data_IF_032758598316
#
_entry.id   IF_032758598316
#
_cell.length_a   1.000
_cell.length_b   1.000
_cell.length_c   1.000
_cell.angle_alpha   90.00
_cell.angle_beta   90.00
_cell.angle_gamma   90.00
#
_symmetry.space_group_name_H-M   'P 1'
#
loop_
_entity.id
_entity.type
_entity.pdbx_description
1 polymer ?
#
# COMPACT_ATOMS: atom_id res chain seq x y z
N UNK A 1 -12.55 3.34 18.60
CA UNK A 1 -11.46 2.33 18.03
C UNK A 1 -10.11 3.21 17.58
N UNK A 2 -9.74 3.85 18.25
CA UNK A 2 -8.43 5.08 17.80
C UNK A 2 -7.24 4.21 16.93
N UNK A 3 -6.97 2.98 17.86
CA UNK A 3 -5.48 2.17 17.19
C UNK A 3 -6.01 1.58 16.26
N UNK A 4 -6.71 0.98 15.80
CA UNK A 4 -7.50 0.37 14.49
C UNK A 4 -7.87 0.99 13.32
N UNK A 5 -7.94 2.22 13.49
CA UNK A 5 -8.06 4.00 12.97
C UNK A 5 -7.13 4.11 12.70
N UNK A 6 -5.80 3.83 13.29
CA UNK A 6 -3.99 4.28 12.91
C UNK A 6 -3.55 3.30 12.14
N UNK A 7 -4.14 2.16 12.23
CA UNK A 7 -3.18 1.00 11.70
C UNK A 7 -3.87 1.04 10.55
N UNK A 8 -5.37 1.22 9.94
CA UNK A 8 -5.81 1.54 8.64
C UNK A 8 -5.18 2.66 7.98
N UNK A 9 -5.48 3.66 8.22
CA UNK A 9 -5.27 5.21 7.81
C UNK A 9 -3.45 4.92 6.84
N UNK A 10 -2.48 4.25 7.48
CA UNK A 10 -1.07 4.09 7.51
C UNK A 10 -1.19 3.20 6.14
N UNK A 11 -1.74 1.65 6.36
CA UNK A 11 -2.29 0.76 5.07
C UNK A 11 -2.79 1.47 4.07
N UNK A 12 -3.88 2.36 4.21
CA UNK A 12 -4.68 2.93 3.42
C UNK A 12 -3.51 3.80 2.33
N UNK A 13 -2.82 4.64 3.17
CA UNK A 13 -1.33 5.42 3.06
C UNK A 13 -0.55 4.44 2.44
N UNK A 14 -0.29 3.59 2.61
CA UNK A 14 0.55 2.86 1.78
C UNK A 14 -0.03 2.02 0.43
N UNK A 15 -1.14 1.90 0.50
CA UNK A 15 -1.69 1.18 -0.69
C UNK A 15 -2.19 3.09 -1.94
N UNK A 16 -2.19 3.80 -1.21
CA UNK A 16 -2.22 4.80 -2.62
C UNK A 16 -0.64 5.43 -2.80
N UNK A 17 0.18 4.80 -2.51
CA UNK A 17 1.60 5.35 -2.57
C UNK A 17 2.05 6.31 -2.25
N UNK A 18 1.44 6.61 -0.71
CA UNK A 18 2.39 7.91 -0.50
C UNK A 18 4.20 7.43 -0.33
N UNK A 19 4.73 8.72 -0.45
CA UNK A 19 6.02 8.56 -0.40
C UNK A 19 6.87 8.03 0.80
N UNK A 20 7.51 7.15 1.31
CA UNK A 20 7.92 6.49 2.17
C UNK A 20 7.82 5.30 2.20
N UNK A 21 6.76 5.13 1.71
CA UNK A 21 5.44 3.60 1.95
C UNK A 21 6.06 2.71 0.64
N UNK A 22 5.97 1.04 0.43
CA UNK A 22 6.11 0.26 -0.36
C UNK A 22 5.39 0.17 -1.91
N UNK A 23 4.23 1.01 -1.14
CA UNK A 23 3.67 1.35 -2.97
C UNK A 23 3.99 2.53 -4.07
N UNK A 24 4.68 3.48 -3.24
CA UNK A 24 4.93 4.37 -3.78
C UNK A 24 6.50 4.17 -4.96
N UNK A 25 7.77 3.13 -4.53
CA UNK A 25 8.03 3.04 -5.89
C UNK A 25 7.54 1.58 -6.65
N UNK A 26 6.71 1.33 -6.33
CA UNK A 26 6.12 0.23 -7.00
C UNK A 26 5.19 0.94 -7.77
N UNK A 27 4.06 1.76 -7.69
CA UNK A 27 3.77 2.66 -8.67
C UNK A 27 4.40 3.64 -9.52
N UNK A 28 5.33 3.93 -9.12
CA UNK A 28 6.15 5.16 -9.60
C UNK A 28 7.03 4.11 -11.39
N UNK A 29 7.27 3.07 -10.90
CA UNK A 29 8.10 1.95 -11.73
C UNK A 29 6.75 1.93 -12.60
N UNK A 30 5.66 1.30 -12.37
CA UNK A 30 4.28 1.14 -13.31
C UNK A 30 4.23 2.21 -14.36
N UNK A 31 3.92 3.64 -13.66
CA UNK A 31 3.75 4.78 -14.22
C UNK A 31 4.90 4.34 -15.56
N UNK A 32 5.96 5.17 -14.84
CA UNK A 32 7.36 4.81 -15.83
C UNK A 32 7.41 3.86 -16.89
N UNK A 33 7.22 2.53 -16.79
CA UNK A 33 7.25 1.38 -17.56
C UNK A 33 6.15 1.25 -18.51
N UNK A 34 4.82 1.55 -18.31
CA UNK A 34 3.64 2.05 -19.17
C UNK A 34 3.73 3.03 -20.23
N UNK A 35 3.77 4.31 -19.35
CA UNK A 35 3.93 5.52 -20.16
C UNK A 35 5.02 5.33 -21.35
N UNK A 36 6.36 4.47 -21.24
CA UNK A 36 7.02 4.09 -22.51
C UNK A 36 6.35 3.21 -23.44
N UNK A 37 5.35 2.72 -22.93
CA UNK A 37 5.43 1.12 -24.26
C UNK A 37 3.56 1.78 -24.44
N UNK A 38 2.56 2.36 -23.50
CA UNK A 38 1.27 2.40 -23.93
C UNK A 38 0.97 3.79 -23.20
N UNK A 39 1.67 5.03 -23.69
CA UNK A 39 1.28 6.30 -23.38
C UNK A 39 -0.18 6.50 -22.92
N UNK A 40 -0.94 6.07 -23.79
CA UNK A 40 -2.62 6.16 -23.16
C UNK A 40 -3.23 5.65 -22.15
N UNK A 41 -2.55 4.34 -21.42
CA UNK A 41 -2.65 3.41 -20.70
C UNK A 41 -1.88 4.17 -19.40
N UNK A 42 -0.93 4.75 -19.28
CA UNK A 42 -0.03 5.40 -18.45
C UNK A 42 -0.15 6.64 -18.23
N UNK A 43 -0.96 7.33 -18.73
CA UNK A 43 -1.82 8.56 -18.52
C UNK A 43 -3.52 8.06 -17.72
N UNK A 44 -3.51 6.86 -17.65
CA UNK A 44 -4.85 6.56 -16.99
C UNK A 44 -4.69 6.10 -15.75
N UNK A 45 -3.19 5.39 -15.28
CA UNK A 45 -2.74 4.88 -14.29
C UNK A 45 -3.03 6.04 -13.39
N UNK A 46 -2.58 7.14 -13.25
CA UNK A 46 -2.65 8.25 -12.05
C UNK A 46 -3.90 8.50 -12.00
N UNK A 47 -4.99 8.51 -12.77
CA UNK A 47 -6.84 8.53 -12.47
C UNK A 47 -7.44 7.70 -11.76
N UNK A 48 -6.36 6.54 -12.10
CA UNK A 48 -7.22 5.24 -11.39
C UNK A 48 -6.63 5.19 -10.12
N UNK A 49 -5.58 5.65 -9.69
CA UNK A 49 -4.78 5.88 -7.85
C UNK A 49 -5.67 6.45 -7.93
N UNK A 50 -5.66 7.80 -8.11
CA UNK A 50 -6.56 9.15 -7.31
C UNK A 50 -8.20 8.81 -7.21
N UNK A 51 -8.93 7.91 -8.12
CA UNK A 51 -9.69 7.14 -7.73
C UNK A 51 -9.81 6.25 -6.52
N UNK A 52 -9.19 5.51 -6.27
CA UNK A 52 -8.51 4.38 -5.65
C UNK A 52 -7.96 5.27 -4.25
N UNK A 53 -7.35 6.20 -3.99
CA UNK A 53 -7.57 7.13 -2.78
C UNK A 53 -8.82 8.24 -2.37
N UNK A 54 -9.61 7.94 -3.22
CA UNK A 54 -10.73 8.54 -3.03
C UNK A 54 -11.86 7.68 -2.44
N UNK A 55 -11.62 6.50 -2.73
CA UNK A 55 -12.49 5.46 -1.93
C UNK A 55 -11.92 5.36 -0.72
N UNK A 56 -10.58 4.98 -0.08
CA UNK A 56 -10.32 4.43 0.78
C UNK A 56 -10.65 5.65 1.70
N UNK A 57 -10.19 6.63 1.42
CA UNK A 57 -10.52 7.98 2.10
C UNK A 57 -12.18 8.37 2.73
N UNK A 58 -12.92 7.88 1.53
CA UNK A 58 -14.31 7.91 1.95
C UNK A 58 -14.81 6.23 2.58
N UNK A 59 -14.08 5.30 2.12
CA UNK A 59 -13.99 4.03 3.18
C UNK A 59 -13.44 4.84 5.11
N UNK A 60 -12.20 5.30 4.96
CA UNK A 60 -12.01 5.83 6.29
C UNK A 60 -12.94 6.37 6.92
N UNK A 61 -13.95 7.81 6.44
CA UNK A 61 -14.24 8.93 6.78
C UNK A 61 -15.54 8.21 7.70
N UNK A 62 -15.73 6.75 7.03
CA UNK A 62 -17.14 6.32 7.23
C UNK A 62 -17.41 5.36 8.22
N UNK A 63 -16.03 5.25 8.11
CA UNK A 63 -15.95 3.70 9.40
C UNK A 63 -15.20 4.11 10.62
N UNK A 64 -14.46 5.52 10.69
CA UNK A 64 -13.61 5.90 11.79
C UNK A 64 -14.03 7.21 12.61
N UNK A 65 -14.38 8.30 11.28
CA UNK A 65 -14.74 9.68 11.50
C UNK A 65 -16.35 9.75 11.60
N UNK A 66 -17.32 8.61 11.57
CA UNK A 66 -18.90 8.98 11.84
C UNK A 66 -19.31 9.01 13.01
N UNK A 67 -20.68 9.08 13.68
CA UNK A 67 -21.12 9.06 14.81
C UNK A 67 -20.91 8.02 15.14
N UNK A 68 -20.48 7.47 16.43
CA UNK A 68 -20.94 5.53 16.61
C UNK A 68 -22.16 5.69 17.30
N UNK A 69 -22.79 4.62 16.27
CA UNK A 69 -23.94 3.58 16.62
C UNK A 69 -23.79 3.31 17.83
N UNK A 70 -25.09 3.14 18.78
CA UNK A 70 -25.38 2.51 19.87
C UNK A 70 -24.45 1.19 19.90
N UNK A 71 -24.91 0.46 18.57
CA UNK A 71 -24.64 -1.02 18.92
C UNK A 71 -23.14 -1.09 18.55
N UNK A 72 -21.92 -0.67 18.52
CA UNK A 72 -20.51 -0.06 18.32
C UNK A 72 -19.93 1.35 19.26
N UNK A 73 -20.78 1.19 20.24
CA UNK A 73 -19.92 2.24 21.29
C UNK A 73 -19.38 1.26 22.19
N UNK A 74 -19.84 0.58 22.63
CA UNK A 74 -19.06 -0.78 23.56
C UNK A 74 -17.73 -1.83 22.66
N UNK A 75 -17.49 -1.51 21.18
CA UNK A 75 -17.26 -2.42 20.64
C UNK A 75 -15.48 -2.12 21.36
N UNK A 76 -14.57 -3.67 21.24
CA UNK A 76 -13.59 -3.13 22.13
C UNK A 76 -12.33 -2.70 20.86
N UNK A 77 -11.24 -2.03 21.41
CA UNK A 77 -10.73 -1.68 19.80
C UNK A 77 -9.35 -2.78 19.64
N UNK A 78 -8.13 -2.51 19.00
CA UNK A 78 -7.34 -3.55 18.54
C UNK A 78 -6.66 -4.24 19.82
N UNK A 79 -7.23 -5.51 20.16
CA UNK A 79 -6.83 -6.19 21.09
C UNK A 79 -5.04 -6.39 21.33
N UNK A 80 -3.98 -6.77 22.20
CA UNK A 80 -2.54 -6.61 22.00
C UNK A 80 -2.25 -7.94 21.22
N UNK A 81 -2.94 -8.49 20.93
CA UNK A 81 -2.95 -10.03 20.00
C UNK A 81 -2.90 -9.72 18.36
N UNK A 82 -3.64 -8.34 18.17
CA UNK A 82 -3.76 -8.53 16.85
C UNK A 82 -2.94 -7.01 16.83
N UNK A 83 -2.40 -6.40 17.54
CA UNK A 83 -1.17 -5.20 17.44
C UNK A 83 0.08 -5.70 16.83
N UNK A 84 0.58 -7.03 17.16
CA UNK A 84 1.90 -7.30 16.46
C UNK A 84 2.14 -7.35 15.43
N UNK A 85 0.87 -8.89 14.76
CA UNK A 85 0.90 -8.63 13.69
C UNK A 85 0.77 -7.26 12.74
N UNK A 86 0.01 -6.53 12.86
CA UNK A 86 -0.73 -5.77 12.10
C UNK A 86 0.52 -4.60 12.39
N UNK A 87 1.59 -4.36 13.53
CA UNK A 87 2.68 -3.49 14.00
C UNK A 87 3.70 -3.70 12.63
N UNK A 88 3.92 -5.56 12.67
CA UNK A 88 4.77 -5.94 11.56
C UNK A 88 4.54 -5.40 10.06
N UNK A 89 3.50 -5.82 9.60
CA UNK A 89 2.95 -5.54 8.46
C UNK A 89 3.29 -3.84 7.99
N UNK A 90 2.81 -3.16 9.12
CA UNK A 90 3.05 -1.72 8.95
C UNK A 90 4.83 -1.69 9.00
N UNK A 91 5.40 -2.04 9.64
CA UNK A 91 6.74 -1.89 9.54
C UNK A 91 7.92 -2.54 8.45
N UNK A 92 7.11 -3.51 7.65
CA UNK A 92 7.76 -4.23 6.64
C UNK A 92 7.10 -2.72 5.27
N UNK A 93 6.36 -2.45 5.39
CA UNK A 93 5.66 -1.48 4.04
C UNK A 93 6.73 -0.42 4.72
N UNK A 94 6.95 0.00 5.39
CA UNK A 94 7.36 1.55 5.83
C UNK A 94 9.03 0.88 5.44
N UNK A 95 9.45 0.27 6.03
CA UNK A 95 10.75 0.03 5.73
C UNK A 95 11.17 -0.88 4.11
N UNK A 96 10.44 -1.34 3.36
CA UNK A 96 10.77 -1.13 1.88
C UNK A 96 10.58 -0.27 1.57
N UNK A 97 9.41 0.87 1.78
CA UNK A 97 9.28 2.04 0.96
C UNK A 97 10.54 2.99 1.17
N UNK A 98 11.33 2.89 1.96
CA UNK A 98 12.40 3.83 2.49
C UNK A 98 14.00 3.47 2.13
N UNK A 99 13.94 2.09 1.75
CA UNK A 99 15.03 1.04 1.06
C UNK A 99 14.63 0.36 -0.07
N UNK A 100 13.89 1.28 -1.22
CA UNK A 100 13.20 0.78 -2.79
C UNK A 100 14.68 0.05 -3.16
N UNK A 101 15.83 0.08 -2.95
CA UNK A 101 17.35 -0.24 -3.62
C UNK A 101 17.33 -2.14 -3.56
N UNK A 102 16.35 -2.18 -2.24
CA UNK A 102 16.50 -4.19 -1.64
C UNK A 102 15.34 -4.32 -2.56
N UNK A 103 14.44 -4.01 -2.47
CA UNK A 103 13.47 -5.00 -3.59
C UNK A 103 14.06 -4.68 -4.92
N UNK A 104 14.49 -3.81 -5.82
CA UNK A 104 15.28 -3.77 -6.75
C UNK A 104 16.02 -4.61 -7.08
N UNK A 105 17.06 -4.99 -6.30
CA UNK A 105 18.20 -5.69 -6.29
C UNK A 105 17.26 -7.45 -5.90
N UNK A 106 16.47 -7.44 -5.74
CA UNK A 106 15.88 -8.35 -5.37
C UNK A 106 14.96 -9.32 -6.89
N UNK A 107 14.78 -7.87 -7.48
CA UNK A 107 13.83 -8.52 -8.62
C UNK A 107 15.01 -8.46 -9.50
N UNK A 108 16.28 -7.87 -9.63
CA UNK A 108 16.64 -8.19 -10.81
C UNK A 108 17.67 -9.54 -10.53
N UNK A 109 17.84 -10.30 -9.34
CA UNK A 109 18.28 -11.32 -8.91
C UNK A 109 17.49 -12.52 -9.81
N UNK A 110 15.97 -12.21 -9.53
CA UNK A 110 14.82 -13.09 -9.85
C UNK A 110 14.67 -13.00 -11.42
N UNK A 111 14.75 -11.99 -11.97
CA UNK A 111 14.85 -11.75 -13.39
C UNK A 111 16.60 -13.13 -14.00
N UNK A 112 17.21 -12.64 -13.50
CA UNK A 112 18.03 -12.93 -13.90
C UNK A 112 18.14 -14.41 -13.85
N UNK A 113 18.05 -14.95 -12.73
CA UNK A 113 17.42 -16.51 -12.56
C UNK A 113 16.33 -17.14 -13.63
N UNK A 114 15.40 -16.42 -13.43
CA UNK A 114 14.33 -16.81 -14.41
C UNK A 114 15.10 -16.39 -16.39
N UNK A 115 15.44 -15.76 -16.62
CA UNK A 115 16.73 -16.04 -17.74
C UNK A 115 17.56 -16.70 -17.69
N UNK A 116 17.98 -17.03 -17.05
CA UNK A 116 19.15 -18.56 -17.08
C UNK A 116 18.55 -19.74 -16.76
N UNK A 117 17.27 -19.95 -16.93
CA UNK A 117 16.35 -21.08 -16.76
C UNK A 117 15.78 -21.18 -18.10
N UNK A 118 15.09 -20.23 -19.11
CA UNK A 118 14.33 -20.11 -20.16
C UNK A 118 15.35 -20.51 -20.83
N UNK A 119 16.72 -19.82 -21.08
CA UNK A 119 17.80 -20.28 -22.00
C UNK A 119 18.57 -21.42 -22.12
N UNK A 120 17.78 -22.80 -21.08
CA UNK A 120 18.03 -23.67 -21.01
C UNK A 120 17.44 -24.84 -22.10
#
# INVERSE_FOLDING_TARGET
>A
MPRLAVFFAVSAFALVGLPGTLGFPGEDLLIHGVLTAHPVVGFLLPIAIAINAYHLYRLFSRLFLGAPTAAWATAPDALPRERWPLAACLVVLVWFGLMPNQLVALRDFAVEAAVTIAGR
#
